data_IF_289095917409
#
_entry.id   IF_289095917409
#
_cell.length_a   1.000
_cell.length_b   1.000
_cell.length_c   1.000
_cell.angle_alpha   90.00
_cell.angle_beta   90.00
_cell.angle_gamma   90.00
#
_symmetry.space_group_name_H-M   'P 1'
#
loop_
_entity.id
_entity.type
_entity.pdbx_description
1 polymer ?
#
# COMPACT_ATOMS: atom_id res chain seq x y z
N UNK A 1 3.08 0.87 40.34
CA UNK A 1 2.31 1.07 39.62
C UNK A 1 2.84 0.76 38.26
N UNK A 2 2.13 0.27 37.44
CA UNK A 2 2.61 -0.86 36.07
C UNK A 2 1.67 0.22 34.72
N UNK A 3 2.70 -0.19 33.70
CA UNK A 3 2.03 0.20 32.52
C UNK A 3 3.38 0.50 31.50
N UNK A 4 3.88 -0.51 30.30
CA UNK A 4 3.31 -1.60 30.03
C UNK A 4 4.39 -2.17 28.87
N UNK A 5 4.87 -3.22 28.62
CA UNK A 5 5.61 -3.51 27.83
C UNK A 5 4.31 -3.37 25.97
N UNK A 6 5.31 -3.75 24.99
CA UNK A 6 5.00 -4.38 23.68
C UNK A 6 4.82 -3.29 22.96
N UNK A 7 5.99 -3.34 22.16
CA UNK A 7 6.47 -2.65 20.68
C UNK A 7 6.86 -3.27 20.10
N UNK A 8 6.59 -4.99 19.44
CA UNK A 8 7.66 -5.63 18.50
C UNK A 8 7.75 -4.95 17.16
N UNK A 9 8.82 -4.63 17.04
CA UNK A 9 9.03 -3.72 15.51
C UNK A 9 9.11 -5.29 14.74
N UNK A 10 7.85 -5.07 13.58
CA UNK A 10 7.50 -5.23 12.78
C UNK A 10 8.37 -4.78 11.35
N UNK A 11 9.58 -5.64 11.26
CA UNK A 11 10.47 -5.08 10.28
C UNK A 11 10.06 -5.79 8.83
N UNK A 12 9.57 -5.20 7.58
CA UNK A 12 8.57 -5.68 6.45
C UNK A 12 9.59 -4.78 5.93
N UNK A 13 10.00 -5.20 4.52
CA UNK A 13 10.93 -5.37 3.81
C UNK A 13 10.56 -3.69 2.98
N UNK A 14 11.10 -3.04 3.41
CA UNK A 14 10.59 -1.53 2.98
C UNK A 14 11.41 -0.94 1.51
N UNK A 15 10.70 -1.13 1.03
CA UNK A 15 10.34 -0.99 -1.04
C UNK A 15 10.31 0.19 -1.07
N UNK A 16 10.85 1.29 -1.73
CA UNK A 16 11.08 2.76 -2.03
C UNK A 16 11.01 2.97 -3.13
N UNK A 17 9.60 2.96 -4.24
CA UNK A 17 10.23 3.29 -5.64
C UNK A 17 9.98 4.87 -5.75
N UNK A 18 11.35 5.48 -6.30
CA UNK A 18 11.32 6.72 -6.45
C UNK A 18 11.13 7.44 -7.57
N UNK A 19 10.00 8.04 -8.34
CA UNK A 19 9.44 8.78 -9.32
C UNK A 19 9.63 10.07 -8.90
N UNK A 20 10.44 10.85 -9.79
CA UNK A 20 10.66 12.02 -9.86
C UNK A 20 9.78 13.42 -9.40
N UNK A 21 9.64 14.52 -8.94
CA UNK A 21 9.72 16.05 -9.65
C UNK A 21 8.46 16.55 -10.56
N UNK A 22 7.20 16.45 -10.40
CA UNK A 22 6.01 17.30 -10.22
C UNK A 22 4.93 16.57 -9.63
N UNK A 23 4.56 16.49 -8.37
CA UNK A 23 3.78 16.06 -7.32
C UNK A 23 4.54 14.53 -7.55
N UNK A 24 5.21 14.42 -5.82
CA UNK A 24 5.61 13.53 -5.66
C UNK A 24 4.21 12.28 -4.99
N UNK A 25 3.92 11.83 -5.79
CA UNK A 25 2.59 10.91 -5.95
C UNK A 25 3.26 9.21 -5.50
N UNK A 26 3.42 9.14 -4.32
CA UNK A 26 4.56 7.90 -3.83
C UNK A 26 3.13 7.18 -3.14
N UNK A 27 2.76 6.02 -3.76
CA UNK A 27 2.23 4.85 -3.32
C UNK A 27 3.06 3.70 -2.09
N UNK A 28 3.18 3.91 -1.20
CA UNK A 28 3.84 2.74 -0.06
C UNK A 28 2.32 2.00 0.30
N UNK A 29 3.32 0.44 0.38
CA UNK A 29 2.89 -0.43 0.94
C UNK A 29 3.15 -0.59 2.34
N UNK A 30 2.27 -0.89 3.07
CA UNK A 30 2.60 -1.39 4.84
C UNK A 30 2.04 -2.72 5.25
N UNK A 31 2.03 -3.14 6.16
CA UNK A 31 1.91 -4.43 7.06
C UNK A 31 2.03 -4.38 8.12
N UNK A 32 0.40 -4.12 9.01
CA UNK A 32 0.51 -4.10 10.37
C UNK A 32 -0.50 -5.30 11.01
N UNK A 33 -0.13 -6.14 11.95
CA UNK A 33 -0.96 -6.80 12.76
C UNK A 33 -1.50 -7.71 11.76
N UNK A 34 -0.83 -8.41 10.84
CA UNK A 34 -1.34 -9.27 9.88
C UNK A 34 -2.30 -9.08 8.29
N UNK A 35 -2.71 -7.81 8.87
CA UNK A 35 -3.44 -6.38 7.35
C UNK A 35 -2.29 -6.29 6.82
N UNK A 36 -2.66 -5.69 5.42
CA UNK A 36 -2.53 -4.82 4.69
C UNK A 36 -2.80 -3.68 4.25
N UNK A 37 -2.03 -2.60 3.68
CA UNK A 37 -2.36 -1.52 3.48
C UNK A 37 -1.69 -0.73 2.49
N UNK A 38 -2.05 0.43 2.02
CA UNK A 38 -1.52 1.75 0.94
C UNK A 38 -1.69 2.71 1.43
N UNK A 39 -0.15 3.23 1.65
CA UNK A 39 -0.18 4.72 2.11
C UNK A 39 -0.44 5.49 0.80
N UNK A 40 -1.14 6.37 0.62
CA UNK A 40 -0.46 7.23 -0.36
C UNK A 40 -0.19 8.61 0.00
N UNK A 41 0.98 9.37 -0.92
CA UNK A 41 1.61 10.71 -0.07
C UNK A 41 1.73 11.77 -1.49
N UNK A 42 1.32 12.88 -1.31
CA UNK A 42 1.44 13.95 -2.55
C UNK A 42 2.13 14.50 -1.59
N UNK A 43 3.62 15.05 -2.01
CA UNK A 43 4.67 15.89 -1.66
C UNK A 43 5.00 15.65 -0.35
N UNK A 44 5.21 14.75 0.08
CA UNK A 44 5.66 14.02 1.69
C UNK A 44 4.69 13.85 2.54
N UNK A 45 2.90 14.46 2.09
CA UNK A 45 2.19 14.51 3.03
C UNK A 45 1.38 13.07 3.13
N UNK A 46 1.02 12.25 3.41
CA UNK A 46 -0.01 11.20 3.38
C UNK A 46 -1.03 12.08 3.36
N UNK A 47 -1.83 11.58 2.34
CA UNK A 47 -3.28 11.64 1.90
C UNK A 47 -4.52 10.93 2.16
N UNK A 48 -4.25 9.66 1.53
CA UNK A 48 -5.08 8.32 2.18
C UNK A 48 -3.53 6.93 2.82
N UNK A 49 -4.83 6.56 3.26
CA UNK A 49 -4.27 5.24 3.63
C UNK A 49 -5.72 3.87 4.01
N UNK A 50 -5.48 3.02 2.89
CA UNK A 50 -6.26 2.02 2.63
C UNK A 50 -6.13 1.04 3.35
N UNK A 51 -6.91 0.01 3.58
CA UNK A 51 -6.61 -1.36 4.08
C UNK A 51 -7.14 -2.16 3.46
N UNK A 52 -6.36 -3.01 2.68
CA UNK A 52 -6.20 -3.72 1.41
C UNK A 52 -7.01 -5.25 2.13
N UNK A 53 -8.24 -5.07 2.23
CA UNK A 53 -9.15 -6.37 2.47
C UNK A 53 -9.30 -7.65 1.18
N UNK A 54 -10.04 -8.63 1.43
CA UNK A 54 -10.36 -9.48 0.10
C UNK A 54 -11.28 -8.69 -0.59
N UNK A 55 -11.74 -8.24 -0.35
CA UNK A 55 -13.52 -7.56 -1.57
C UNK A 55 -12.66 -6.44 -2.36
N UNK A 56 -11.22 -5.34 -1.98
CA UNK A 56 -10.27 -4.51 -2.24
C UNK A 56 -9.96 -5.31 -3.15
N UNK A 57 -9.04 -6.45 -2.31
CA UNK A 57 -8.18 -7.30 -3.53
C UNK A 57 -9.01 -7.85 -4.93
N UNK A 58 -10.00 -7.82 -4.50
CA UNK A 58 -10.70 -8.74 -5.76
C UNK A 58 -11.03 -7.44 -6.79
N UNK A 59 -11.47 -6.80 -6.00
CA UNK A 59 -11.57 -5.40 -7.06
C UNK A 59 -10.77 -4.70 -7.87
N UNK A 60 -9.60 -4.66 -7.53
CA UNK A 60 -8.86 -4.54 -8.29
C UNK A 60 -8.21 -5.63 -9.26
N UNK A 61 -7.87 -6.90 -8.63
CA UNK A 61 -7.79 -8.18 -9.61
C UNK A 61 -8.86 -7.71 -10.58
N UNK A 62 -9.84 -7.94 -10.57
CA UNK A 62 -10.85 -7.59 -11.57
C UNK A 62 -10.66 -6.61 -12.72
N UNK A 63 -10.38 -5.36 -11.73
CA UNK A 63 -10.15 -4.33 -12.72
C UNK A 63 -9.09 -4.57 -13.83
N UNK A 64 -8.21 -4.60 -13.09
CA UNK A 64 -6.90 -5.33 -14.20
C UNK A 64 -7.14 -6.27 -14.86
N UNK A 65 -7.70 -7.15 -14.76
CA UNK A 65 -8.11 -7.89 -16.08
C UNK A 65 -8.68 -7.94 -17.03
N UNK A 66 -9.72 -6.37 -16.40
CA UNK A 66 -10.18 -6.17 -17.82
C UNK A 66 -9.47 -5.16 -19.19
N UNK A 67 -8.16 -4.73 -18.23
CA UNK A 67 -7.15 -4.57 -18.69
C UNK A 67 -5.96 -5.04 -19.36
N UNK A 68 -6.13 -6.24 -19.06
CA UNK A 68 -4.81 -7.33 -19.32
C UNK A 68 -5.74 -8.66 -21.02
N UNK A 69 -6.69 -7.55 -21.19
CA UNK A 69 -6.65 -8.49 -22.84
C UNK A 69 -5.79 -8.61 -23.67
N UNK A 70 -5.07 -9.15 -23.60
CA UNK A 70 -3.66 -9.54 -24.47
C UNK A 70 -4.31 -9.39 -25.77
N UNK A 71 -3.70 -8.81 -26.26
CA UNK A 71 -3.58 -8.80 -28.44
C UNK A 71 -3.10 -9.95 -28.65
N UNK A 72 -4.12 -10.85 -28.76
CA UNK A 72 -3.50 -12.55 -29.90
C UNK A 72 -3.38 -11.83 -30.93
N UNK A 73 -2.38 -11.55 -31.65
CA UNK A 73 -2.07 -11.32 -32.81
C UNK A 73 -1.45 -12.67 -33.23
#
# INVERSE_FOLDING_TARGET
MGRGHCGEEARGDRQEGDGGDFMNHRLRRDRRRGLYYVCMHLDGRRIAYLNIDDKIRSKIRNKVAEYLIVEEG
#
